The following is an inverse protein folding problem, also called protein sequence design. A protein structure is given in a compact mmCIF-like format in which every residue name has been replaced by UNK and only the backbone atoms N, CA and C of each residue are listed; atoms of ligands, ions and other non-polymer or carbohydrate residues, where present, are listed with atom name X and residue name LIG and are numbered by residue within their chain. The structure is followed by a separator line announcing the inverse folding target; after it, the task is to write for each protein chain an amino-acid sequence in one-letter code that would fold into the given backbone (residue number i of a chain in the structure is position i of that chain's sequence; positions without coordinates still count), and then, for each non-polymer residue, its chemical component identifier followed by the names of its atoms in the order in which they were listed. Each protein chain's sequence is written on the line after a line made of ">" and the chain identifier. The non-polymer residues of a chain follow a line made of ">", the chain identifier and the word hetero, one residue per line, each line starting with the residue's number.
data_IF_374868203244
#
_entry.id   IF_374868203244
#
_cell.length_a   1.000
_cell.length_b   1.000
_cell.length_c   1.000
_cell.angle_alpha   90.00
_cell.angle_beta   90.00
_cell.angle_gamma   90.00
#
_symmetry.space_group_name_H-M   'P 1'
#
loop_
_entity.id
_entity.type
_entity.pdbx_description
1 polymer ?
#
# COMPACT_ATOMS: atom_id res chain seq x y z
N UNK A 1 16.89 -13.53 0.37
CA UNK A 1 17.39 -12.44 -0.50
C UNK A 1 17.76 -13.19 -1.66
N UNK A 2 19.16 -14.13 -1.83
CA UNK A 2 19.52 -14.60 -2.72
C UNK A 2 18.25 -14.84 -4.47
N UNK A 3 16.99 -15.14 -3.51
CA UNK A 3 16.14 -15.85 -4.92
C UNK A 3 15.36 -14.69 -5.50
N UNK A 4 15.56 -13.71 -4.96
CA UNK A 4 14.96 -11.88 -5.32
C UNK A 4 15.99 -11.41 -6.20
N UNK A 5 17.23 -11.64 -5.77
CA UNK A 5 17.86 -11.03 -6.95
C UNK A 5 18.51 -11.74 -8.01
N UNK A 6 18.13 -12.67 -7.87
CA UNK A 6 18.31 -14.10 -9.05
C UNK A 6 17.36 -13.61 -10.17
N UNK A 7 15.62 -13.04 -9.86
CA UNK A 7 14.92 -12.40 -10.79
C UNK A 7 14.76 -11.14 -10.94
N UNK A 8 15.58 -10.37 -10.09
CA UNK A 8 15.75 -9.04 -10.35
C UNK A 8 16.65 -8.56 -12.15
N UNK A 9 16.23 -7.88 -13.29
CA UNK A 9 17.06 -7.47 -14.40
C UNK A 9 18.34 -6.83 -14.05
N UNK A 10 19.64 -7.14 -14.81
CA UNK A 10 20.51 -6.52 -14.47
C UNK A 10 20.30 -5.43 -15.45
N UNK A 11 21.20 -4.44 -15.56
CA UNK A 11 20.96 -3.02 -16.06
C UNK A 11 21.43 -3.54 -17.84
N UNK A 12 22.18 -4.38 -18.39
CA UNK A 12 22.75 -5.04 -19.48
C UNK A 12 21.00 -5.77 -20.07
N UNK A 13 20.03 -6.41 -19.14
CA UNK A 13 19.19 -7.09 -19.41
C UNK A 13 17.92 -6.29 -20.00
N UNK A 14 17.67 -5.33 -19.45
CA UNK A 14 17.23 -3.93 -19.22
C UNK A 14 17.06 -3.32 -20.78
N UNK A 15 18.41 -2.90 -21.33
CA UNK A 15 18.97 -2.24 -22.07
C UNK A 15 18.66 -3.27 -23.32
N UNK A 16 18.69 -4.48 -23.60
CA UNK A 16 18.48 -5.59 -24.82
C UNK A 16 16.84 -5.42 -24.67
N UNK A 17 16.47 -5.84 -23.50
CA UNK A 17 14.81 -6.07 -23.39
C UNK A 17 14.63 -4.21 -24.37
N UNK A 18 14.56 -3.24 -24.06
CA UNK A 18 14.07 -2.23 -24.47
C UNK A 18 14.76 -1.39 -26.01
N UNK A 19 15.62 -2.76 -26.24
CA UNK A 19 16.18 -2.19 -27.45
C UNK A 19 14.89 -2.57 -29.23
N UNK A 20 13.95 -3.50 -28.18
CA UNK A 20 13.13 -4.22 -29.35
C UNK A 20 11.50 -3.41 -29.08
N UNK A 21 11.04 -2.93 -30.58
CA UNK A 21 9.83 -1.98 -30.57
C UNK A 21 8.92 -2.43 -30.33
N UNK A 22 9.12 -3.97 -29.76
CA UNK A 22 7.64 -4.64 -29.49
C UNK A 22 8.08 -5.06 -27.75
N UNK A 23 8.98 -4.35 -27.00
CA UNK A 23 9.40 -4.69 -25.71
C UNK A 23 8.13 -4.63 -24.61
N UNK A 24 7.09 -3.46 -25.18
CA UNK A 24 5.67 -3.79 -23.74
C UNK A 24 5.45 -4.60 -24.17
N UNK A 25 4.76 -5.45 -25.35
CA UNK A 25 4.06 -6.30 -25.74
C UNK A 25 4.69 -7.81 -25.28
N UNK A 26 5.93 -7.79 -24.69
CA UNK A 26 6.63 -9.07 -24.13
C UNK A 26 6.18 -9.05 -22.46
N UNK A 27 5.80 -8.10 -22.14
CA UNK A 27 5.80 -7.77 -20.42
C UNK A 27 4.25 -8.33 -20.19
N UNK A 28 4.42 -9.01 -19.29
CA UNK A 28 3.50 -10.35 -18.51
C UNK A 28 3.35 -9.74 -17.31
N UNK A 29 1.82 -10.19 -17.02
CA UNK A 29 1.32 -10.04 -15.26
C UNK A 29 1.49 -11.69 -14.67
N UNK A 30 1.82 -11.75 -13.57
CA UNK A 30 1.79 -13.31 -13.07
C UNK A 30 1.13 -12.87 -11.62
N UNK A 31 -0.36 -13.21 -11.55
CA UNK A 31 -1.08 -13.32 -10.27
C UNK A 31 -0.10 -14.00 -9.09
N UNK A 32 0.04 -13.57 -8.03
CA UNK A 32 0.52 -14.46 -6.98
C UNK A 32 -0.80 -15.26 -6.08
N UNK A 33 -0.17 -16.55 -6.00
CA UNK A 33 -0.14 -17.95 -5.97
C UNK A 33 -1.41 -18.75 -7.02
N UNK A 34 -1.33 -17.84 -8.06
CA UNK A 34 -1.21 -18.85 -9.15
C UNK A 34 -0.49 -19.49 -10.13
N UNK A 35 -0.42 -20.16 -11.17
CA UNK A 35 0.26 -20.73 -12.31
C UNK A 35 1.77 -19.82 -11.96
N UNK A 36 2.78 -19.71 -11.81
CA UNK A 36 4.22 -19.15 -11.82
C UNK A 36 4.70 -18.43 -10.58
N UNK A 37 3.92 -17.79 -9.95
CA UNK A 37 4.30 -17.01 -8.91
C UNK A 37 4.01 -17.21 -7.54
N UNK A 38 4.91 -17.94 -6.08
CA UNK A 38 4.41 -18.64 -4.97
C UNK A 38 4.63 -17.04 -4.01
N UNK A 39 3.83 -17.30 -3.07
CA UNK A 39 3.57 -16.11 -2.21
C UNK A 39 4.87 -15.96 -1.46
N UNK A 40 5.43 -16.80 -1.01
CA UNK A 40 6.83 -17.07 -0.71
C UNK A 40 7.74 -15.88 -1.35
N UNK A 41 7.92 -16.16 -3.00
CA UNK A 41 8.68 -14.77 -3.65
C UNK A 41 8.94 -13.60 -3.56
N UNK A 42 7.01 -13.86 -3.74
CA UNK A 42 6.15 -12.45 -3.09
C UNK A 42 6.94 -11.74 -2.33
N UNK A 43 6.94 -12.52 -0.76
CA UNK A 43 7.26 -11.41 0.08
C UNK A 43 8.50 -11.12 0.20
N UNK A 44 9.20 -12.16 -0.30
CA UNK A 44 10.57 -11.99 -0.67
C UNK A 44 11.04 -10.76 -1.02
N UNK A 45 10.41 -10.31 -2.62
CA UNK A 45 10.82 -9.51 -3.02
C UNK A 45 10.46 -8.30 -2.46
N UNK A 46 9.11 -7.91 -2.34
CA UNK A 46 7.99 -7.17 -1.84
C UNK A 46 9.17 -6.50 -0.26
N UNK A 47 10.31 -7.25 0.41
CA UNK A 47 10.78 -7.02 1.59
C UNK A 47 12.07 -6.26 1.05
N UNK A 48 12.72 -6.58 0.13
CA UNK A 48 13.99 -6.11 -0.79
C UNK A 48 13.53 -5.24 -1.69
N UNK A 49 12.37 -4.95 -2.18
CA UNK A 49 12.16 -3.77 -3.23
C UNK A 49 11.32 -2.55 -2.95
N UNK A 50 10.43 -2.88 -2.14
CA UNK A 50 9.37 -1.69 -1.44
C UNK A 50 9.90 -1.24 0.40
N UNK A 51 10.25 0.41 -0.08
CA UNK A 51 10.90 0.87 1.96
C UNK A 51 9.65 0.63 2.94
N UNK A 52 8.45 0.44 2.77
CA UNK A 52 7.56 0.32 3.93
C UNK A 52 7.40 -0.80 4.10
N UNK A 53 7.33 -0.82 5.24
CA UNK A 53 7.22 -2.27 6.15
C UNK A 53 6.22 -3.01 6.04
N UNK A 54 6.19 -4.57 5.97
CA UNK A 54 5.63 -5.73 5.69
C UNK A 54 4.04 -5.31 7.02
N UNK A 55 3.07 -4.93 6.53
CA UNK A 55 1.72 -4.76 7.23
C UNK A 55 1.02 -5.39 6.84
N UNK A 56 0.53 -6.87 7.22
CA UNK A 56 -0.86 -7.57 6.46
C UNK A 56 -1.90 -6.48 6.86
N UNK A 57 -2.60 -6.39 6.24
CA UNK A 57 -3.37 -5.68 5.74
C UNK A 57 -4.71 -7.13 5.96
N UNK A 58 -5.80 -6.43 7.12
CA UNK A 58 -6.87 -7.18 7.39
C UNK A 58 -7.76 -7.59 5.73
N UNK A 59 -8.48 -8.51 5.28
CA UNK A 59 -8.88 -8.30 4.28
C UNK A 59 -8.72 -8.95 2.77
N UNK A 60 -9.21 -8.57 1.80
CA UNK A 60 -8.96 -8.76 0.52
C UNK A 60 -7.59 -8.21 0.12
N UNK A 61 -6.88 -9.37 -0.26
CA UNK A 61 -5.71 -8.71 -1.48
C UNK A 61 -5.73 -9.34 -2.50
N UNK A 62 -5.01 -9.51 -3.33
CA UNK A 62 -4.42 -9.24 -4.57
C UNK A 62 -2.92 -8.95 -4.84
N UNK A 63 -2.09 -9.80 -5.00
CA UNK A 63 -0.80 -9.47 -5.53
C UNK A 63 -0.03 -9.89 -7.33
N UNK A 64 0.23 -9.25 -7.73
CA UNK A 64 1.23 -9.59 -8.94
C UNK A 64 2.31 -8.99 -9.44
N UNK A 65 2.60 -9.39 -10.04
CA UNK A 65 4.14 -9.10 -10.79
C UNK A 65 4.11 -8.98 -12.16
N UNK A 66 5.00 -7.51 -12.51
CA UNK A 66 5.14 -7.21 -13.86
C UNK A 66 6.52 -7.94 -14.46
N UNK A 67 7.00 -8.05 -15.03
CA UNK A 67 8.11 -8.64 -15.76
C UNK A 67 8.08 -9.37 -17.23
N UNK A 68 9.11 -9.75 -17.62
CA UNK A 68 9.43 -10.31 -18.90
C UNK A 68 10.18 -11.51 -19.05
N UNK A 69 10.34 -12.67 -19.58
CA UNK A 69 11.15 -13.91 -19.87
C UNK A 69 11.91 -13.59 -20.77
N UNK A 70 13.27 -14.15 -20.21
CA UNK A 70 14.51 -13.65 -21.34
C UNK A 70 14.99 -15.38 -21.12
N UNK A 71 16.45 -15.86 -21.72
CA UNK A 71 16.83 -17.10 -21.86
C UNK A 71 17.40 -17.81 -20.36
N UNK A 72 17.51 -16.50 -19.24
CA UNK A 72 17.42 -17.14 -17.85
C UNK A 72 16.17 -17.41 -16.90
N UNK A 73 15.04 -16.93 -17.68
CA UNK A 73 13.84 -17.24 -16.94
C UNK A 73 13.05 -15.73 -16.94
N UNK A 74 12.58 -15.52 -15.57
CA UNK A 74 11.01 -14.70 -15.29
C UNK A 74 12.10 -13.36 -14.88
N UNK A 75 11.86 -11.99 -15.30
CA UNK A 75 12.64 -11.04 -14.93
C UNK A 75 11.88 -10.03 -14.42
N UNK A 76 11.70 -10.04 -12.71
CA UNK A 76 10.96 -8.85 -12.18
C UNK A 76 10.77 -7.39 -12.81
N UNK A 77 9.98 -6.54 -13.45
CA UNK A 77 9.96 -5.11 -13.61
C UNK A 77 9.63 -4.75 -12.39
N UNK A 78 8.25 -5.07 -11.46
CA UNK A 78 8.30 -4.27 -10.66
C UNK A 78 6.63 -5.36 -9.84
N UNK A 79 6.46 -4.30 -8.59
CA UNK A 79 5.24 -5.16 -7.85
C UNK A 79 4.07 -4.67 -7.84
N UNK A 80 2.83 -5.02 -7.72
CA UNK A 80 1.41 -4.70 -7.78
C UNK A 80 0.85 -4.81 -6.54
N UNK A 81 0.22 -4.58 -5.81
CA UNK A 81 -0.56 -5.11 -4.95
C UNK A 81 -2.48 -4.23 -4.43
N UNK A 82 -3.42 -4.70 -4.63
CA UNK A 82 -4.60 -4.36 -4.39
C UNK A 82 -4.88 -5.06 -3.27
N UNK A 83 -5.57 -4.19 -2.17
CA UNK A 83 -6.06 -4.45 -0.75
C UNK A 83 -7.28 -3.89 -0.70
N UNK A 84 -8.26 -4.50 0.29
CA UNK A 84 -9.40 -3.64 0.77
C UNK A 84 -9.04 -2.36 1.00
N UNK A 85 -9.94 -1.52 1.00
CA UNK A 85 -9.56 0.03 0.88
C UNK A 85 -9.76 0.62 2.64
N UNK A 86 -9.25 1.06 3.15
CA UNK A 86 -9.28 1.80 4.39
C UNK A 86 -11.23 2.51 4.22
N UNK A 87 -11.31 2.17 5.75
CA UNK A 87 -13.14 2.68 5.66
C UNK A 87 -13.46 4.53 5.41
N UNK A 88 -12.20 4.70 5.98
CA UNK A 88 -12.15 6.24 6.00
C UNK A 88 -11.43 6.94 5.13
N UNK A 89 -11.40 7.70 4.48
CA UNK A 89 -10.81 8.50 3.41
C UNK A 89 -10.96 9.84 2.96
N UNK A 90 -10.40 10.84 3.70
CA UNK A 90 -12.16 12.56 3.67
C UNK A 90 -11.90 12.83 2.44
N UNK A 91 -10.56 12.80 1.81
CA UNK A 91 -10.21 13.57 0.13
C UNK A 91 -11.37 12.42 -0.78
N UNK A 92 -11.17 11.11 -0.62
CA UNK A 92 -11.42 10.41 -1.50
C UNK A 92 -13.18 10.78 -1.39
N UNK A 93 -13.69 10.51 0.21
CA UNK A 93 -15.01 10.17 0.04
C UNK A 93 -15.67 11.87 -0.70
N UNK A 94 -15.19 12.89 0.05
CA UNK A 94 -15.58 14.56 -0.51
C UNK A 94 -15.21 14.55 -2.11
N UNK A 95 -14.33 13.84 -2.61
CA UNK A 95 -14.54 14.26 -4.20
C UNK A 95 -15.28 12.83 -4.84
N UNK A 96 -15.42 11.82 -4.12
CA UNK A 96 -16.63 11.19 -4.61
C UNK A 96 -18.12 11.61 -4.42
N UNK A 97 -18.45 12.33 -3.41
CA UNK A 97 -19.74 12.94 -2.95
C UNK A 97 -19.84 12.30 -1.93
N UNK A 98 -19.73 11.33 -1.34
CA UNK A 98 -19.87 10.09 -0.46
C UNK A 98 -20.47 10.27 0.87
N UNK A 99 -21.42 10.59 1.19
CA UNK A 99 -21.88 10.79 2.64
C UNK A 99 -21.56 9.07 3.74
N UNK A 100 -21.91 9.27 5.37
CA UNK A 100 -21.14 8.04 5.50
C UNK A 100 -21.84 6.80 5.26
N UNK A 101 -23.13 6.85 5.36
CA UNK A 101 -24.04 5.62 4.79
C UNK A 101 -23.56 5.04 3.27
N UNK A 102 -23.24 5.76 2.16
CA UNK A 102 -23.00 5.43 0.81
C UNK A 102 -21.68 5.04 1.12
N UNK A 103 -20.69 5.62 2.10
CA UNK A 103 -19.16 4.73 2.15
C UNK A 103 -19.46 3.44 2.19
N UNK A 104 -20.58 3.08 3.52
CA UNK A 104 -20.28 2.18 4.24
C UNK A 104 -20.80 0.53 3.22
N UNK A 105 -21.75 1.59 2.41
CA UNK A 105 -22.31 0.34 1.30
C UNK A 105 -21.56 0.35 0.77
N UNK A 106 -20.80 0.84 -0.24
CA UNK A 106 -20.04 1.00 -1.35
C UNK A 106 -18.69 0.80 -1.02
N UNK A 107 -17.91 0.68 0.07
CA UNK A 107 -16.70 0.39 0.10
C UNK A 107 -15.89 -0.60 -0.26
N UNK A 108 -16.57 -1.49 -0.60
CA UNK A 108 -16.19 -2.70 -1.65
C UNK A 108 -15.87 -2.60 -2.75
N UNK A 109 -16.61 -1.40 -3.57
CA UNK A 109 -16.35 -1.18 -4.93
C UNK A 109 -15.30 -0.35 -5.00
N UNK A 110 -14.37 0.16 -4.08
CA UNK A 110 -13.08 0.83 -3.99
C UNK A 110 -11.74 -0.35 -3.52
N UNK A 111 -10.90 -0.16 -4.06
CA UNK A 111 -9.71 -0.90 -3.80
C UNK A 111 -8.19 -0.38 -3.51
N UNK A 112 -7.23 -0.05 -2.34
CA UNK A 112 -6.03 0.31 -2.51
C UNK A 112 -5.30 -0.37 -2.73
N UNK A 113 -4.52 0.56 -3.34
CA UNK A 113 -3.43 0.40 -4.44
C UNK A 113 -1.87 0.23 -3.16
N UNK A 114 -1.55 -0.43 -2.60
CA UNK A 114 -0.54 -0.65 -1.58
C UNK A 114 0.55 -0.87 -1.70
N UNK A 115 1.05 -1.59 -2.73
CA UNK A 115 1.67 -2.02 -3.34
C UNK A 115 1.80 -1.52 -5.08
N UNK A 116 3.02 -0.45 -5.50
CA UNK A 116 3.12 -0.08 -7.02
C UNK A 116 4.88 0.37 -7.05
N UNK A 117 5.33 -0.74 -6.61
CA UNK A 117 7.04 -0.75 -6.48
C UNK A 117 7.53 -1.27 -8.02
N UNK A 118 8.32 -0.31 -8.75
CA UNK A 118 9.44 -1.02 -9.77
C UNK A 118 10.53 -1.77 -9.59
N UNK A 119 11.41 -2.15 -9.83
CA UNK A 119 12.61 -3.04 -9.17
C UNK A 119 13.67 -1.81 -9.92
N UNK A 120 14.60 -2.38 -9.15
CA UNK A 120 15.85 -1.21 -9.84
C UNK A 120 17.17 -2.13 -10.20
N UNK A 121 17.84 -1.91 -11.77
CA UNK A 121 18.00 -0.11 -11.82
C UNK A 121 16.29 0.36 -12.73
N UNK A 122 15.75 -0.67 -12.87
CA UNK A 122 14.63 0.11 -14.13
C UNK A 122 13.97 1.01 -13.20
N UNK A 123 13.53 1.19 -11.89
CA UNK A 123 12.92 1.91 -11.44
C UNK A 123 13.19 3.50 -11.84
N UNK A 124 14.77 3.66 -11.83
CA UNK A 124 15.58 4.71 -11.86
C UNK A 124 15.61 5.74 -13.35
N UNK A 125 16.09 4.57 -14.10
CA UNK A 125 16.37 4.68 -15.77
C UNK A 125 15.42 4.53 -16.23
N UNK A 126 14.09 3.96 -16.21
CA UNK A 126 13.21 4.10 -17.63
C UNK A 126 12.09 3.94 -16.98
N UNK A 127 11.55 5.49 -15.68
CA UNK A 127 10.15 5.98 -15.28
C UNK A 127 9.58 4.85 -15.11
N UNK A 128 10.40 3.60 -14.28
CA UNK A 128 10.18 2.25 -14.17
C UNK A 128 8.66 2.42 -13.14
N UNK A 129 8.31 3.14 -12.30
CA UNK A 129 7.31 3.44 -11.20
C UNK A 129 5.75 4.27 -12.48
N UNK A 130 6.54 4.74 -13.34
CA UNK A 130 5.18 5.08 -14.51
C UNK A 130 4.74 3.74 -15.31
N UNK A 131 5.70 3.11 -15.45
CA UNK A 131 5.60 2.30 -16.30
C UNK A 131 4.75 1.27 -15.47
N UNK A 132 5.12 0.90 -14.30
CA UNK A 132 4.18 -0.61 -13.24
C UNK A 132 2.98 0.29 -12.65
N UNK A 133 2.77 1.07 -12.65
CA UNK A 133 0.80 2.22 -12.28
C UNK A 133 0.26 1.45 -14.00
N UNK A 134 0.86 1.75 -14.87
CA UNK A 134 0.07 1.35 -16.04
C UNK A 134 -0.56 0.39 -15.79
N UNK A 135 -0.14 -1.00 -15.61
CA UNK A 135 -0.13 -2.34 -15.12
C UNK A 135 -1.75 -2.98 -14.18
N UNK A 136 -1.74 -1.45 -13.30
CA UNK A 136 -2.76 -1.16 -12.12
C UNK A 136 -4.00 -1.78 -12.74
N UNK A 137 -4.51 -1.73 -13.89
CA UNK A 137 -5.47 -1.70 -14.37
C UNK A 137 -6.07 -3.26 -14.75
N UNK A 138 -4.88 -3.66 -15.11
CA UNK A 138 -5.40 -5.07 -16.01
C UNK A 138 -5.43 -5.78 -14.41
N UNK A 139 -5.14 -5.49 -13.06
CA UNK A 139 -5.71 -6.30 -11.94
C UNK A 139 -6.76 -6.32 -12.06
N UNK A 140 -7.77 -4.95 -12.13
CA UNK A 140 -9.51 -4.97 -12.14
C UNK A 140 -10.34 -6.02 -12.23
N UNK A 141 -10.10 -6.82 -13.37
CA UNK A 141 -11.70 -8.03 -13.77
C UNK A 141 -10.58 -8.79 -12.81
N UNK A 142 -9.31 -9.24 -12.87
CA UNK A 142 -8.94 -10.60 -11.86
C UNK A 142 -9.47 -10.30 -10.38
N UNK A 143 -9.65 -9.30 -9.65
CA UNK A 143 -10.23 -9.03 -8.43
C UNK A 143 -11.28 -9.05 -8.54
N UNK A 144 -12.47 -8.41 -9.24
CA UNK A 144 -13.75 -8.84 -9.23
C UNK A 144 -13.96 -9.83 -9.63
N UNK A 145 -13.18 -10.80 -10.78
CA UNK A 145 -13.68 -12.45 -10.93
C UNK A 145 -13.22 -12.86 -9.56
N UNK A 146 -11.92 -12.90 -8.77
CA UNK A 146 -11.71 -13.51 -7.99
C UNK A 146 -13.01 -13.26 -6.13
N UNK A 147 -13.24 -12.33 -6.33
CA UNK A 147 -13.93 -11.37 -4.96
C UNK A 147 -15.43 -11.17 -5.18
N UNK A 148 -16.01 -11.40 -6.67
CA UNK A 148 -17.02 -11.11 -7.15
C UNK A 148 -17.98 -9.82 -6.97
N UNK A 149 -16.99 -8.57 -6.93
CA UNK A 149 -17.35 -7.40 -6.14
C UNK A 149 -16.63 -6.29 -7.55
N UNK A 150 -17.64 -5.56 -8.28
CA UNK A 150 -17.39 -4.51 -9.22
C UNK A 150 -16.41 -3.50 -8.38
N UNK A 151 -15.38 -3.17 -9.21
CA UNK A 151 -14.05 -1.99 -8.88
C UNK A 151 -14.79 -0.73 -9.39
N UNK A 152 -15.18 0.19 -9.24
CA UNK A 152 -15.62 1.64 -9.38
C UNK A 152 -13.76 2.61 -9.07
N UNK A 153 -13.16 2.53 -8.35
CA UNK A 153 -12.41 3.10 -8.16
C UNK A 153 -10.90 2.24 -7.43
N UNK A 154 -9.79 2.90 -7.76
CA UNK A 154 -8.45 2.68 -7.19
C UNK A 154 -7.79 3.90 -6.63
N UNK A 155 -7.74 3.39 -5.22
CA UNK A 155 -6.97 4.69 -4.27
C UNK A 155 -5.50 4.19 -3.99
N UNK A 156 -4.75 5.34 -4.24
CA UNK A 156 -3.25 5.03 -3.77
C UNK A 156 -3.40 5.96 -2.38
N UNK A 157 -2.40 6.16 -1.71
CA UNK A 157 -1.63 7.02 -0.60
C UNK A 157 -0.42 6.88 -0.47
N UNK A 158 0.20 7.71 -0.55
CA UNK A 158 1.72 8.13 -0.42
C UNK A 158 2.56 8.67 0.53
N UNK A 159 3.37 8.04 1.17
CA UNK A 159 4.00 8.93 2.55
C UNK A 159 4.63 10.18 2.02
N UNK A 160 4.94 10.33 0.61
CA UNK A 160 5.36 11.69 0.21
C UNK A 160 4.91 12.51 -0.76
N UNK A 161 4.27 13.48 -0.30
CA UNK A 161 3.55 14.88 -0.80
C UNK A 161 4.13 15.69 -2.22
N UNK A 162 5.03 15.08 -2.35
CA UNK A 162 5.55 15.53 -4.12
C UNK A 162 5.34 15.30 -4.81
N UNK A 163 6.17 15.27 -6.17
CA UNK A 163 6.00 14.54 -7.20
C UNK A 163 5.73 13.00 -7.08
N UNK A 164 4.39 12.29 -7.55
CA UNK A 164 4.38 10.85 -7.77
C UNK A 164 4.15 10.34 -8.95
N UNK A 165 4.59 9.38 -8.73
CA UNK A 165 4.58 8.26 -9.70
C UNK A 165 3.60 8.47 -11.08
N UNK A 166 2.54 8.72 -10.35
CA UNK A 166 1.48 8.75 -11.13
C UNK A 166 0.67 9.96 -12.00
N UNK A 167 1.50 11.73 -11.56
CA UNK A 167 1.51 12.48 -11.81
C UNK A 167 1.62 12.37 -13.65
N UNK A 168 0.85 13.46 -14.26
CA UNK A 168 0.87 13.65 -15.72
C UNK A 168 0.29 12.20 -16.86
N UNK A 169 -0.41 11.18 -15.85
CA UNK A 169 -0.95 10.31 -16.22
C UNK A 169 -2.58 10.28 -16.16
N UNK A 170 -3.32 10.73 -17.18
CA UNK A 170 -4.27 11.03 -17.51
C UNK A 170 -5.12 10.17 -16.77
N UNK A 171 -5.56 9.24 -16.72
CA UNK A 171 -6.20 8.17 -15.83
C UNK A 171 -6.19 8.05 -14.08
N UNK A 172 -5.03 9.17 -13.45
CA UNK A 172 -4.85 9.36 -12.51
C UNK A 172 -4.80 10.69 -11.91
N UNK A 173 -5.73 10.85 -10.69
CA UNK A 173 -6.34 12.17 -10.08
C UNK A 173 -5.78 12.22 -9.05
N UNK A 174 -4.78 13.33 -8.66
CA UNK A 174 -4.53 13.80 -7.47
C UNK A 174 -5.23 14.70 -6.72
N UNK A 175 -5.90 13.98 -5.66
CA UNK A 175 -7.02 14.27 -4.94
C UNK A 175 -6.61 15.64 -4.07
N UNK A 176 -5.14 15.74 -3.15
CA UNK A 176 -4.56 16.16 -1.95
C UNK A 176 -3.79 15.31 -1.26
N UNK A 177 -3.87 16.13 0.25
CA UNK A 177 -3.36 15.33 0.73
C UNK A 177 -4.01 14.63 2.24
N UNK A 178 -4.12 13.70 2.88
CA UNK A 178 -4.83 12.89 3.54
C UNK A 178 -4.37 13.73 5.26
N UNK A 179 -5.90 13.93 5.86
CA UNK A 179 -4.91 14.14 7.35
C UNK A 179 -4.86 12.81 8.40
N UNK A 180 -4.42 11.64 7.81
CA UNK A 180 -3.98 10.46 8.27
C UNK A 180 -2.79 10.67 9.11
N UNK A 181 -2.83 10.35 10.53
CA UNK A 181 -1.93 10.01 11.53
C UNK A 181 -1.00 8.89 11.50
N UNK A 182 0.12 8.80 10.51
CA UNK A 182 0.90 7.39 11.26
C UNK A 182 0.65 6.63 12.27
N UNK A 183 0.34 5.35 11.77
CA UNK A 183 0.42 4.35 13.62
C UNK A 183 1.58 4.28 14.34
N UNK A 184 1.96 4.98 14.80
CA UNK A 184 3.25 4.43 16.04
C UNK A 184 2.62 3.40 16.28
N UNK A 185 3.30 1.93 16.35
CA UNK A 185 3.40 0.93 16.56
C UNK A 185 4.53 0.77 17.71
N UNK A 186 4.82 0.33 19.09
CA UNK A 186 5.60 -0.01 19.68
C UNK A 186 5.86 -1.18 19.12
N UNK A 187 7.76 -1.30 19.79
CA UNK A 187 8.14 -3.01 19.49
C UNK A 187 7.25 -3.72 19.98
N UNK A 188 6.76 -4.91 19.28
CA UNK A 188 5.82 -6.23 19.52
C UNK A 188 6.03 -6.57 20.87
N UNK A 189 7.82 -6.73 21.39
CA UNK A 189 7.50 -7.04 23.26
C UNK A 189 7.30 -6.29 23.98
N UNK A 190 7.48 -4.73 23.51
CA UNK A 190 6.64 -3.20 24.64
C UNK A 190 5.45 -3.43 24.43
N UNK A 191 4.99 -3.95 23.20
CA UNK A 191 3.22 -3.59 23.21
C UNK A 191 2.35 -5.11 23.97
N UNK A 192 3.26 -5.73 23.81
CA UNK A 192 3.06 -6.91 24.67
C UNK A 192 2.77 -6.71 26.19
N UNK A 193 3.48 -6.36 26.68
CA UNK A 193 3.77 -5.54 27.69
C UNK A 193 2.79 -4.51 28.38
N UNK A 194 2.70 -3.45 27.84
CA UNK A 194 1.64 -2.51 27.74
C UNK A 194 0.23 -2.62 27.69
N UNK A 195 0.03 -3.78 26.43
CA UNK A 195 -1.09 -3.93 26.78
C UNK A 195 -1.62 -5.08 27.76
N UNK A 196 -0.78 -6.05 28.29
CA UNK A 196 -0.88 -6.62 29.60
C UNK A 196 -1.55 -5.84 30.58
N UNK A 197 -0.65 -4.86 30.83
CA UNK A 197 -0.26 -4.06 31.74
C UNK A 197 -1.76 -3.18 32.02
N UNK A 198 -2.02 -2.47 30.79
CA UNK A 198 -3.71 -1.60 30.88
C UNK A 198 -4.78 -2.47 30.82
N UNK A 199 -5.17 -4.00 30.20
CA UNK A 199 -5.73 -4.71 30.70
C UNK A 199 -6.30 -5.36 32.33
N UNK A 200 -5.05 -5.49 32.62
CA UNK A 200 -4.78 -6.06 34.28
C UNK A 200 -5.36 -4.59 34.98
N UNK A 201 -4.84 -3.15 35.04
CA UNK A 201 -5.24 -2.15 36.05
C UNK A 201 -6.35 -1.63 35.76
N UNK A 202 -6.66 -1.25 34.12
CA UNK A 202 -7.73 -0.73 34.14
C UNK A 202 -8.84 -1.51 33.10
N UNK A 203 -9.29 -2.25 33.12
CA UNK A 203 -10.07 -3.76 32.30
C UNK A 203 -11.38 -2.75 31.57
N UNK A 204 -12.20 -1.68 32.72
CA UNK A 204 -13.36 -1.08 31.82
C UNK A 204 -12.43 -0.31 30.16
N UNK A 205 -11.50 0.69 30.80
CA UNK A 205 -10.74 1.27 29.58
C UNK A 205 -10.67 0.74 28.73
N UNK A 206 -9.79 -0.75 29.08
CA UNK A 206 -9.10 -1.84 27.79
C UNK A 206 -10.66 -2.04 27.04
N UNK A 207 -11.59 -2.70 28.19
CA UNK A 207 -13.15 -2.84 26.97
C UNK A 207 -13.18 -2.18 26.16
N UNK A 208 -13.44 -0.98 26.74
CA UNK A 208 -14.27 0.47 25.39
C UNK A 208 -13.07 0.57 24.57
N UNK A 209 -11.77 0.22 24.50
CA UNK A 209 -10.84 0.59 23.70
C UNK A 209 -10.89 -0.24 22.65
N UNK A 210 -11.23 -1.37 23.17
CA UNK A 210 -10.77 -3.14 22.02
C UNK A 210 -12.79 -3.23 21.33
N UNK A 211 -13.14 -2.25 21.71
CA UNK A 211 -14.80 -1.96 21.17
C UNK A 211 -14.02 -1.00 19.59
N UNK A 212 -13.23 -0.25 19.41
CA UNK A 212 -12.93 0.64 18.61
C UNK A 212 -13.16 0.38 17.14
N UNK A 213 -12.68 1.10 16.57
CA UNK A 213 -12.66 0.74 14.66
C UNK A 213 -10.95 0.58 14.75
N UNK A 214 -10.03 0.89 15.53
CA UNK A 214 -9.10 0.88 15.45
C UNK A 214 -8.48 0.79 17.14
N UNK A 215 -8.70 -0.90 17.26
CA UNK A 215 -8.55 -1.17 18.95
C UNK A 215 -7.09 -0.92 19.41
N UNK A 216 -5.87 -0.97 18.88
CA UNK A 216 -4.35 -0.46 19.35
C UNK A 216 -4.28 0.82 19.56
N UNK A 217 -4.80 1.71 18.62
CA UNK A 217 -4.27 2.97 18.72
C UNK A 217 -5.38 3.56 19.88
N UNK A 218 -6.56 3.11 19.81
CA UNK A 218 -7.32 3.37 21.32
C UNK A 218 -6.69 3.02 22.46
N UNK A 219 -6.04 1.74 22.27
CA UNK A 219 -5.45 1.59 23.77
C UNK A 219 -4.16 1.91 23.53
N UNK A 220 -2.97 2.57 23.07
CA UNK A 220 -2.29 3.28 23.07
C UNK A 220 -2.55 4.96 23.15
N UNK A 221 -3.60 5.44 23.05
CA UNK A 221 -3.75 6.70 23.17
C UNK A 221 -4.12 6.65 24.97
N UNK A 222 -5.48 5.73 24.85
CA UNK A 222 -5.61 6.03 26.45
C UNK A 222 -4.60 5.55 27.34
N UNK A 223 -3.83 4.68 27.17
CA UNK A 223 -2.34 4.35 28.25
C UNK A 223 -1.50 5.60 28.15
N UNK A 224 -1.29 6.24 27.21
CA UNK A 224 -0.46 7.74 27.19
C UNK A 224 -0.97 8.75 27.99
N UNK A 225 -2.63 8.74 27.57
CA UNK A 225 -3.46 9.63 28.49
C UNK A 225 -3.20 9.67 30.26
N UNK A 226 -3.21 8.07 30.55
CA UNK A 226 -3.12 7.65 31.92
C UNK A 226 -1.71 7.85 32.73
N UNK A 227 -0.92 7.57 31.66
CA UNK A 227 0.84 8.15 32.20
C UNK A 227 1.01 9.31 32.06
N UNK A 228 0.01 10.23 31.93
CA UNK A 228 0.45 11.76 31.54
C UNK A 228 1.38 11.89 30.30
N UNK A 229 1.52 10.99 29.47
CA UNK A 229 2.59 11.62 28.59
C UNK A 229 1.79 12.05 27.33
N UNK A 230 2.65 13.27 27.09
CA UNK A 230 2.43 13.90 25.32
C UNK A 230 2.90 12.90 24.54
N UNK A 231 1.78 12.37 23.43
CA UNK A 231 2.02 11.60 22.91
C UNK A 231 3.18 11.99 21.70
N UNK A 232 2.93 13.84 21.46
CA UNK A 232 3.83 14.41 20.40
C UNK A 232 5.08 14.47 20.88
N UNK A 233 5.60 14.94 21.77
CA UNK A 233 6.95 15.27 23.08
C UNK A 233 7.46 13.89 22.78
N UNK A 234 6.64 12.59 23.14
CA UNK A 234 7.47 11.71 23.42
C UNK A 234 7.81 11.01 22.20
N UNK A 235 7.25 10.78 21.21
CA UNK A 235 7.25 10.23 19.77
C UNK A 235 8.98 11.53 19.45
N UNK A 236 8.40 12.86 19.25
CA UNK A 236 9.85 13.41 18.97
C UNK A 236 11.26 13.70 19.71
N UNK A 237 11.25 13.20 20.87
CA UNK A 237 12.15 12.72 22.09
C UNK A 237 12.55 11.57 21.06
N UNK A 238 12.19 10.48 21.27
CA UNK A 238 12.62 9.41 20.88
C UNK A 238 12.92 8.71 19.57
N UNK A 239 12.54 9.80 18.23
CA UNK A 239 13.25 9.76 16.99
C UNK A 239 14.47 8.98 16.58
N UNK A 240 14.99 9.49 17.74
CA UNK A 240 16.98 8.92 17.40
C UNK A 240 16.85 7.59 17.88
N UNK A 241 16.35 6.78 18.91
CA UNK A 241 16.05 5.42 18.95
C UNK A 241 15.36 4.10 17.94
N UNK A 242 14.37 5.42 17.24
CA UNK A 242 13.73 4.19 16.32
C UNK A 242 14.67 4.68 14.46
N UNK A 243 15.50 5.45 14.55
CA UNK A 243 16.36 5.08 13.29
C UNK A 243 16.92 4.10 12.97
N UNK A 244 17.58 3.48 14.08
CA UNK A 244 18.15 2.08 14.13
C UNK A 244 17.73 1.22 13.47
N UNK A 245 16.37 0.91 13.03
CA UNK A 245 15.49 0.13 12.32
C UNK A 245 15.07 0.05 11.14
N UNK A 246 14.85 1.54 10.70
CA UNK A 246 14.08 1.99 9.50
C UNK A 246 14.29 2.97 9.67
N UNK A 247 14.32 3.43 8.00
CA UNK A 247 15.32 4.61 7.37
C UNK A 247 14.40 5.93 7.31
N UNK A 248 13.38 6.45 7.94
CA UNK A 248 12.35 7.67 7.63
C UNK A 248 11.90 7.92 8.58
N UNK A 249 11.94 9.40 9.28
CA UNK A 249 11.28 9.88 10.27
C UNK A 249 10.37 10.08 10.31
N UNK A 250 9.56 9.98 11.41
CA UNK A 250 7.89 10.30 11.60
C UNK A 250 7.33 11.41 11.95
N UNK A 251 7.66 11.72 10.57
CA UNK A 251 6.92 13.01 10.21
C UNK A 251 5.09 13.02 10.52
N UNK A 252 4.46 13.87 10.61
CA UNK A 252 2.52 14.16 10.29
C UNK A 252 2.88 14.37 9.20
N UNK A 253 3.21 12.96 8.40
CA UNK A 253 3.05 12.63 7.04
C UNK A 253 1.55 13.33 6.56
N UNK A 254 1.05 14.33 6.47
CA UNK A 254 0.23 14.54 5.34
C UNK A 254 0.37 13.29 3.95
N UNK A 255 -0.41 12.15 3.94
CA UNK A 255 -0.26 11.28 2.80
C UNK A 255 -1.06 11.94 1.25
N UNK A 256 -0.14 11.57 0.32
CA UNK A 256 -0.76 12.40 -0.91
C UNK A 256 -1.79 11.16 -1.25
N UNK A 257 -2.81 11.52 -2.06
CA UNK A 257 -3.93 10.48 -2.08
C UNK A 257 -4.17 10.99 -3.65
N UNK A 258 -4.09 9.89 -4.56
CA UNK A 258 -3.87 9.69 -6.21
C UNK A 258 -5.54 8.75 -5.70
N UNK A 259 -6.43 9.13 -7.02
CA UNK A 259 -8.10 8.15 -7.33
C UNK A 259 -7.44 8.28 -8.91
N UNK A 260 -7.57 6.83 -9.33
CA UNK A 260 -8.24 6.44 -10.57
C UNK A 260 -9.51 5.44 -10.50
N UNK A 261 -10.25 6.20 -11.77
CA UNK A 261 -11.52 5.21 -12.00
C UNK A 261 -11.33 4.32 -12.83
N UNK A 262 -12.19 2.99 -12.30
CA UNK A 262 -11.87 2.01 -13.31
C UNK A 262 -12.42 1.60 -14.42
N UNK A 263 -13.46 2.93 -14.72
CA UNK A 263 -14.69 2.90 -16.02
C UNK A 263 -14.60 4.63 -16.13
N UNK A 264 -13.98 4.75 -17.27
CA UNK A 264 -14.45 5.93 -18.56
C UNK A 264 -15.87 6.54 -18.00
N UNK A 265 -16.97 6.09 -17.29
CA UNK A 265 -18.05 7.13 -17.29
C UNK A 265 -18.03 6.76 -15.53
N UNK A 266 -17.87 8.30 -15.36
CA UNK A 266 -18.41 8.31 -13.48
C UNK A 266 -19.87 8.51 -13.09
N UNK A 267 -20.75 8.37 -14.27
CA UNK A 267 -22.07 9.57 -13.74
C UNK A 267 -22.75 7.90 -13.30
N UNK A 268 -22.99 6.76 -13.85
CA UNK A 268 -23.96 5.63 -13.65
C UNK A 268 -23.02 4.31 -12.55
N UNK A 269 -22.27 4.74 -11.90
CA UNK A 269 -21.55 3.90 -11.22
C UNK A 269 -22.27 4.28 -9.65
N UNK A 270 -22.79 5.39 -8.72
CA UNK A 270 -23.29 5.65 -7.94
C UNK A 270 -24.53 5.75 -7.43
N UNK A 271 -25.31 5.26 -7.92
CA UNK A 271 -27.15 5.58 -7.88
C UNK A 271 -27.58 4.36 -7.01
#
# INVERSE_FOLDING_TARGET
>A
MEVCEKMLPSARELDEFWKHSSAIDQVEMRVVGERGFSKAAWNICRVGMHSAEFNKSPGRSLGAVAGFTNALGFRILGLISLNSDSCKLKTRDEHIGWNTVQRERNRECVVNLNVCCPSQPFGYNYLGGKFISLFVRHLIPVWEDKYKTKIVAIVSSSLHDGLGQYDGMNYWKKLGSSSGRMLIKPLRQEWQFWRTWYRQNYRQLYEKSISQTSPGQSSLATIFKILGINARQYFHNHQKYIHQSSSQPYSCACHRVDLMFARNNQASCFG
#
